data_IF_423211708795
#
_entry.id   IF_423211708795
#
_cell.length_a   1.000
_cell.length_b   1.000
_cell.length_c   1.000
_cell.angle_alpha   90.00
_cell.angle_beta   90.00
_cell.angle_gamma   90.00
#
_symmetry.space_group_name_H-M   'P 1'
#
loop_
_entity.id
_entity.type
_entity.pdbx_description
1 polymer ?
#
# COMPACT_ATOMS: atom_id res chain seq x y z
N UNK A 1 -10.81 -0.05 5.31
CA UNK A 1 -10.26 -1.29 4.10
C UNK A 1 -11.68 -1.99 4.25
N UNK A 2 -12.16 -2.90 3.53
CA UNK A 2 -12.72 -4.07 4.09
C UNK A 2 -12.34 -5.15 4.68
N UNK A 3 -13.10 -5.85 5.25
CA UNK A 3 -12.40 -6.20 6.86
C UNK A 3 -11.74 -7.89 6.13
N UNK A 4 -11.19 -7.99 4.63
CA UNK A 4 -10.79 -9.45 4.10
C UNK A 4 -9.53 -8.87 3.51
N UNK A 5 -8.55 -9.07 4.58
CA UNK A 5 -7.21 -8.31 3.98
C UNK A 5 -6.56 -9.68 3.33
N UNK A 6 -6.80 -10.92 3.26
CA UNK A 6 -6.24 -11.87 2.26
C UNK A 6 -7.07 -11.84 0.78
N UNK A 7 -8.59 -11.21 0.75
CA UNK A 7 -8.67 -11.50 -0.74
C UNK A 7 -8.13 -10.15 -0.99
N UNK A 8 -8.02 -9.10 -0.61
CA UNK A 8 -7.13 -8.02 -0.83
C UNK A 8 -5.64 -8.47 -1.59
N UNK A 9 -4.85 -8.93 -0.89
CA UNK A 9 -3.51 -9.57 -1.76
C UNK A 9 -3.73 -10.49 -2.93
N UNK A 10 -5.00 -11.41 -3.09
CA UNK A 10 -5.18 -12.14 -3.90
C UNK A 10 -5.54 -11.23 -5.66
N UNK A 11 -5.94 -10.10 -5.03
CA UNK A 11 -6.79 -8.80 -6.22
C UNK A 11 -5.14 -8.19 -6.70
N UNK A 12 -4.85 -7.87 -5.32
CA UNK A 12 -3.36 -7.06 -5.83
C UNK A 12 -2.59 -7.69 -6.58
N UNK A 13 -2.01 -8.72 -6.22
CA UNK A 13 -1.30 -9.81 -6.95
C UNK A 13 -1.67 -10.09 -8.57
N UNK A 14 -2.23 -10.01 -8.79
CA UNK A 14 -3.43 -10.27 -9.93
C UNK A 14 -2.94 -8.77 -10.79
N UNK A 15 -3.22 -8.16 -10.15
CA UNK A 15 -2.64 -6.38 -10.09
C UNK A 15 -1.72 -6.22 -10.71
N UNK A 16 -0.40 -6.60 -10.34
CA UNK A 16 0.64 -6.54 -10.28
C UNK A 16 0.94 -7.50 -11.27
N UNK A 17 0.60 -8.77 -11.87
CA UNK A 17 0.96 -9.55 -12.68
C UNK A 17 0.48 -8.80 -14.40
N UNK A 18 -0.35 -8.03 -14.26
CA UNK A 18 -0.42 -7.02 -15.61
C UNK A 18 0.28 -5.45 -15.39
N UNK A 19 0.15 -5.47 -14.33
CA UNK A 19 0.58 -3.51 -14.01
C UNK A 19 2.03 -3.99 -13.11
N UNK A 20 3.04 -4.39 -12.74
CA UNK A 20 3.76 -4.41 -12.66
C UNK A 20 4.72 -3.00 -11.80
N UNK A 21 4.75 -2.53 -12.46
CA UNK A 21 5.37 -0.85 -11.87
C UNK A 21 4.26 -0.20 -11.54
N UNK A 22 2.89 -0.63 -11.14
CA UNK A 22 2.06 0.58 -10.64
C UNK A 22 1.86 0.74 -9.22
N UNK A 23 2.37 2.01 -8.85
CA UNK A 23 2.74 2.55 -7.53
C UNK A 23 1.13 1.97 -6.47
N UNK A 24 0.23 2.32 -6.72
CA UNK A 24 -0.92 2.13 -5.90
C UNK A 24 -0.86 0.58 -5.39
N UNK A 25 -1.06 -0.18 -6.37
CA UNK A 25 -0.45 -1.60 -5.94
C UNK A 25 0.27 -2.06 -4.53
N UNK A 26 1.41 -1.54 -4.81
CA UNK A 26 2.43 -2.05 -3.53
C UNK A 26 2.54 -1.15 -2.54
N UNK A 27 1.73 0.26 -2.98
CA UNK A 27 1.37 0.65 -1.58
C UNK A 27 0.09 0.09 -0.96
N UNK A 28 -0.85 -0.58 -1.38
CA UNK A 28 -1.92 -1.09 -0.92
C UNK A 28 -1.55 -2.91 -0.61
N UNK A 29 -0.30 -3.40 -1.02
CA UNK A 29 0.12 -4.22 -0.63
C UNK A 29 1.43 -4.20 0.83
N UNK A 30 1.52 -2.81 1.31
CA UNK A 30 2.28 -2.91 2.10
C UNK A 30 1.14 -2.58 3.79
N UNK A 31 0.42 -2.12 3.06
CA UNK A 31 -1.16 -1.60 4.25
C UNK A 31 -1.42 -2.88 4.47
N UNK A 32 -2.05 -3.90 3.32
CA UNK A 32 -2.61 -5.31 3.44
C UNK A 32 -1.63 -6.05 4.71
N UNK A 33 -0.14 -6.09 3.81
CA UNK A 33 0.67 -6.71 4.76
C UNK A 33 0.95 -6.50 6.15
N UNK A 34 0.87 -5.27 6.88
CA UNK A 34 1.15 -4.28 7.95
C UNK A 34 -0.51 -5.00 8.54
N UNK A 35 -1.58 -5.21 7.73
CA UNK A 35 -2.77 -5.29 8.29
C UNK A 35 -3.00 -6.80 9.20
N UNK A 36 -1.70 -7.71 8.59
CA UNK A 36 -1.77 -8.91 8.41
C UNK A 36 -0.86 -9.04 9.10
N UNK A 37 0.35 -8.56 9.58
CA UNK A 37 1.16 -8.73 10.61
C UNK A 37 2.07 -8.89 10.33
N UNK A 38 2.61 -9.19 8.70
CA UNK A 38 3.55 -9.88 7.86
C UNK A 38 4.46 -8.91 7.40
N UNK A 39 5.21 -8.15 8.67
CA UNK A 39 6.03 -6.98 8.68
C UNK A 39 7.58 -7.26 7.28
N UNK A 40 7.61 -8.69 7.10
CA UNK A 40 8.86 -8.74 6.19
C UNK A 40 8.57 -8.52 4.69
N UNK A 41 6.82 -8.81 4.67
CA UNK A 41 6.64 -8.97 3.19
C UNK A 41 6.04 -7.33 3.15
N UNK A 42 5.61 -6.67 4.13
CA UNK A 42 5.39 -4.86 4.24
C UNK A 42 6.51 -4.44 3.90
N UNK A 43 7.77 -4.82 4.48
CA UNK A 43 9.51 -3.84 4.11
C UNK A 43 9.88 -4.23 2.39
N UNK A 44 9.52 -5.55 2.11
CA UNK A 44 9.97 -5.77 1.11
C UNK A 44 8.71 -5.11 -0.26
N UNK A 45 7.53 -4.75 0.03
CA UNK A 45 6.84 -4.11 -0.74
C UNK A 45 7.18 -2.53 -0.82
N UNK A 46 7.45 -2.16 0.43
CA UNK A 46 7.92 -0.55 0.66
C UNK A 46 8.87 -0.73 0.09
N UNK A 47 10.64 -1.53 -0.25
CA UNK A 47 11.27 -1.20 -1.02
C UNK A 47 10.97 -1.06 -2.36
N UNK A 48 10.55 -2.16 -2.85
CA UNK A 48 9.68 -1.88 -4.29
C UNK A 48 8.98 -0.89 -5.18
N UNK A 49 8.60 0.01 -3.88
CA UNK A 49 7.50 1.21 -3.98
C UNK A 49 8.73 2.16 -4.34
N UNK A 50 9.98 2.57 -3.51
CA UNK A 50 11.11 3.01 -3.41
C UNK A 50 11.94 3.27 -4.62
N UNK A 51 12.17 1.69 -5.00
CA UNK A 51 13.09 1.39 -6.37
C UNK A 51 12.00 1.92 -7.63
N UNK A 52 10.67 1.45 -7.19
CA UNK A 52 9.89 1.97 -8.90
C UNK A 52 10.07 3.73 -8.91
N UNK A 53 9.67 4.57 -7.51
CA UNK A 53 9.66 5.75 -7.09
C UNK A 53 10.80 6.23 -6.28
N UNK A 54 11.59 6.70 -6.70
CA UNK A 54 12.19 7.05 -5.98
C UNK A 54 12.00 8.35 -5.25
N UNK A 55 11.34 9.33 -5.51
CA UNK A 55 10.85 10.43 -5.05
C UNK A 55 9.14 10.29 -4.22
N UNK A 56 9.23 9.25 -3.82
CA UNK A 56 7.65 8.73 -3.20
C UNK A 56 8.04 9.64 -1.83
N UNK A 57 6.57 9.92 -1.40
CA UNK A 57 6.52 10.44 0.17
C UNK A 57 5.32 10.14 0.39
N UNK A 58 5.22 9.55 2.37
CA UNK A 58 4.08 9.56 2.51
C UNK A 58 3.47 10.92 2.64
N UNK A 59 4.11 11.76 2.81
CA UNK A 59 3.54 13.39 3.20
C UNK A 59 2.71 14.14 1.85
N UNK A 60 3.33 13.66 0.41
CA UNK A 60 2.80 14.44 -0.79
C UNK A 60 1.82 13.45 -0.87
N UNK A 61 1.66 11.95 -0.54
CA UNK A 61 0.91 11.35 -0.94
C UNK A 61 -0.54 11.46 -0.07
N UNK A 62 -0.15 11.76 1.05
CA UNK A 62 -1.66 12.41 2.11
C UNK A 62 -2.14 13.64 1.25
N UNK A 63 -1.33 14.49 0.73
CA UNK A 63 -2.14 15.78 0.17
C UNK A 63 -3.21 15.66 -1.09
N UNK A 64 -3.01 14.38 -1.94
CA UNK A 64 -3.43 14.17 -2.60
C UNK A 64 -4.89 12.86 -2.77
N UNK A 65 -4.64 12.35 -1.83
CA UNK A 65 -5.37 10.78 -1.39
C UNK A 65 -7.12 11.48 -0.74
N UNK A 66 -8.29 10.85 -2.08
CA UNK A 66 -9.22 11.69 -1.94
C UNK A 66 -10.44 10.92 -0.81
N UNK A 67 -9.93 9.91 0.05
CA UNK A 67 -10.24 9.88 1.29
C UNK A 67 -11.22 10.24 1.93
N UNK A 68 -12.54 10.56 1.43
CA UNK A 68 -13.53 10.68 2.64
C UNK A 68 -13.15 11.00 4.17
N UNK A 69 -13.20 9.28 4.62
CA UNK A 69 -12.74 9.38 6.14
C UNK A 69 -11.60 9.61 6.33
N UNK A 70 -11.27 10.73 7.81
CA UNK A 70 -9.57 10.71 7.99
C UNK A 70 -9.21 9.50 8.86
N UNK A 71 -10.01 8.68 9.43
CA UNK A 71 -9.60 7.49 9.86
C UNK A 71 -8.57 6.70 8.91
N UNK A 72 -9.68 6.27 8.17
CA UNK A 72 -8.84 5.30 6.83
C UNK A 72 -7.68 5.92 6.39
N UNK A 73 -7.21 7.05 6.00
CA UNK A 73 -6.31 8.13 5.66
C UNK A 73 -5.67 8.12 6.60
N UNK A 74 -5.70 8.31 7.62
CA UNK A 74 -4.42 8.04 8.84
C UNK A 74 -4.45 6.44 8.72
N UNK A 75 -4.63 5.69 8.72
CA UNK A 75 -4.26 4.10 9.04
C UNK A 75 -3.49 3.72 7.76
N UNK A 76 -3.92 4.09 6.48
CA UNK A 76 -3.40 4.33 5.41
C UNK A 76 -1.88 4.12 5.27
N UNK A 77 -2.07 6.01 5.87
CA UNK A 77 -0.30 6.62 5.72
C UNK A 77 0.33 5.89 6.97
N UNK A 78 -0.07 5.36 8.02
CA UNK A 78 0.58 5.23 9.00
C UNK A 78 0.96 3.82 8.48
N UNK A 79 0.39 3.49 7.94
CA UNK A 79 0.93 1.41 7.49
C UNK A 79 1.95 2.21 6.44
N UNK A 80 2.47 2.68 5.78
CA UNK A 80 3.57 3.46 4.75
C UNK A 80 4.46 4.10 5.86
N UNK A 81 4.46 4.43 6.82
CA UNK A 81 5.68 4.62 7.37
C UNK A 81 6.25 3.62 8.13
#
# INVERSE_FOLDING_TARGET
>A
MTGQPEAALAILQRGLQRHPTYLYFHLHLVVTYRDLARDAAARAAAAEVMRLHPHFSVAGLGQILPFKDPTVLEHYLNALR
#
